data_IF_488275199642
#
_entry.id   IF_488275199642
#
_cell.length_a   1.000
_cell.length_b   1.000
_cell.length_c   1.000
_cell.angle_alpha   90.00
_cell.angle_beta   90.00
_cell.angle_gamma   90.00
#
_symmetry.space_group_name_H-M   'P 1'
#
loop_
_entity.id
_entity.type
_entity.pdbx_description
1 polymer ?
#
# COMPACT_ATOMS: atom_id res chain seq x y z
N UNK A 1 13.36 -50.86 0.47
CA UNK A 1 12.34 -49.64 0.06
C UNK A 1 11.91 -48.46 1.29
N UNK A 2 12.74 -47.10 0.29
CA UNK A 2 12.90 -46.01 0.79
C UNK A 2 11.98 -45.07 0.86
N UNK A 3 10.74 -44.86 1.59
CA UNK A 3 9.96 -43.85 0.93
C UNK A 3 10.20 -42.44 1.05
N UNK A 4 10.25 -41.53 -0.50
CA UNK A 4 10.46 -40.14 -0.87
C UNK A 4 9.34 -39.31 -0.51
N UNK A 5 9.21 -39.11 0.55
CA UNK A 5 7.79 -38.23 1.36
C UNK A 5 7.70 -36.72 -0.01
N UNK A 6 7.00 -36.56 -0.61
CA UNK A 6 7.21 -35.80 -1.38
C UNK A 6 6.23 -34.31 -0.76
N UNK A 7 7.36 -33.49 -0.82
CA UNK A 7 7.04 -31.87 -0.30
C UNK A 7 6.11 -31.61 -1.20
N UNK A 8 4.94 -31.19 -0.68
CA UNK A 8 3.85 -30.77 -1.53
C UNK A 8 3.93 -29.67 -1.73
N UNK A 9 3.07 -29.08 -3.42
CA UNK A 9 3.74 -27.80 -3.85
C UNK A 9 4.32 -26.93 -3.09
N UNK A 10 5.59 -25.77 -2.98
CA UNK A 10 5.25 -24.89 -2.26
C UNK A 10 4.41 -23.68 -2.64
N UNK A 11 3.14 -23.41 -1.58
CA UNK A 11 2.21 -22.34 -1.96
C UNK A 11 2.88 -21.10 -2.59
N UNK A 12 2.67 -20.72 -3.85
CA UNK A 12 3.87 -19.59 -4.23
C UNK A 12 3.16 -18.59 -3.89
N UNK A 13 3.63 -17.70 -2.75
CA UNK A 13 3.23 -16.38 -2.31
C UNK A 13 2.65 -15.43 -3.26
N UNK A 14 3.67 -15.78 -4.67
CA UNK A 14 3.22 -13.96 -5.51
C UNK A 14 2.22 -14.97 -6.72
N UNK A 15 2.11 -15.85 -6.86
CA UNK A 15 1.07 -16.29 -7.34
C UNK A 15 -0.17 -16.34 -6.71
N UNK A 16 -0.95 -16.53 -5.43
CA UNK A 16 -1.53 -16.29 -4.70
C UNK A 16 -1.71 -14.76 -4.67
N UNK A 17 -0.84 -13.86 -4.73
CA UNK A 17 -1.64 -12.32 -4.35
C UNK A 17 -1.64 -11.57 -5.53
N UNK A 18 -1.00 -12.33 -6.40
CA UNK A 18 -1.24 -12.14 -8.42
C UNK A 18 -3.09 -12.21 -8.81
N UNK A 19 -3.57 -13.84 -8.03
CA UNK A 19 -4.98 -14.16 -8.42
C UNK A 19 -5.37 -13.54 -7.50
N UNK A 20 -5.68 -12.72 -6.57
CA UNK A 20 -6.21 -12.05 -5.58
C UNK A 20 -6.63 -10.57 -6.29
N UNK A 21 -5.34 -9.70 -6.46
CA UNK A 21 -5.45 -8.93 -7.29
C UNK A 21 -6.20 -8.66 -8.85
N UNK A 22 -5.81 -10.17 -9.46
CA UNK A 22 -6.35 -10.34 -10.92
C UNK A 22 -8.07 -10.36 -10.59
N UNK A 23 -8.90 -11.26 -9.37
CA UNK A 23 -9.82 -11.29 -9.14
C UNK A 23 -10.92 -9.66 -8.58
N UNK A 24 -10.13 -8.98 -7.58
CA UNK A 24 -10.46 -8.07 -7.70
C UNK A 24 -10.56 -6.66 -8.91
N UNK A 25 -9.83 -7.12 -10.05
CA UNK A 25 -9.23 -5.99 -10.65
C UNK A 25 -10.83 -6.64 -11.67
N UNK A 26 -11.12 -8.31 -11.78
CA UNK A 26 -12.42 -8.80 -12.83
C UNK A 26 -13.66 -8.19 -12.31
N UNK A 27 -13.84 -8.10 -11.12
CA UNK A 27 -14.84 -7.22 -9.75
C UNK A 27 -14.81 -5.58 -10.48
N UNK A 28 -14.05 -5.05 -11.30
CA UNK A 28 -14.30 -3.68 -11.27
C UNK A 28 -13.41 -3.07 -9.89
N UNK A 29 -13.04 -3.82 -9.16
CA UNK A 29 -12.41 -3.25 -8.03
C UNK A 29 -10.84 -2.41 -8.49
N UNK A 30 -10.63 -1.41 -8.25
CA UNK A 30 -9.26 -0.79 -8.30
C UNK A 30 -8.43 -1.03 -6.75
N UNK A 31 -7.89 -1.96 -6.24
CA UNK A 31 -7.19 -2.00 -5.43
C UNK A 31 -6.42 -1.06 -4.34
N UNK A 32 -5.82 -0.35 -5.09
CA UNK A 32 -4.82 0.95 -4.78
C UNK A 32 -5.90 2.16 -4.98
N UNK A 33 -7.03 2.01 -5.83
CA UNK A 33 -7.91 3.51 -6.10
C UNK A 33 -9.07 3.66 -4.74
N UNK A 34 -8.95 2.32 -3.75
CA UNK A 34 -10.07 2.76 -2.60
C UNK A 34 -9.37 2.87 -1.13
N UNK A 35 -9.49 4.23 -0.97
CA UNK A 35 -10.56 4.58 0.36
C UNK A 35 -11.72 5.27 0.23
N UNK A 36 -12.14 5.61 -0.26
CA UNK A 36 -13.20 6.92 -0.35
C UNK A 36 -14.57 6.31 -0.98
N UNK A 37 -14.95 5.40 -1.01
CA UNK A 37 -16.18 4.63 -1.18
C UNK A 37 -16.93 3.83 -0.86
N UNK A 38 -16.01 3.73 0.39
CA UNK A 38 -17.02 2.43 1.57
C UNK A 38 -17.99 3.62 2.31
N UNK A 39 -19.05 3.33 2.24
CA UNK A 39 -19.79 4.03 2.78
C UNK A 39 -19.82 4.38 4.48
N UNK A 40 -18.60 3.73 5.13
CA UNK A 40 -18.48 3.39 6.18
C UNK A 40 -16.73 4.28 6.75
N UNK A 41 -16.55 5.41 5.52
CA UNK A 41 -15.71 6.56 5.20
C UNK A 41 -15.91 7.70 6.14
N UNK A 42 -16.68 7.55 7.49
CA UNK A 42 -16.44 8.60 8.54
C UNK A 42 -15.24 8.91 9.18
N UNK A 43 -14.22 8.66 8.20
CA UNK A 43 -12.62 9.00 9.19
C UNK A 43 -11.65 9.12 8.48
N UNK A 44 -10.66 10.00 8.76
CA UNK A 44 -9.58 9.98 7.45
C UNK A 44 -8.97 8.77 7.51
N UNK A 45 -8.91 8.74 6.08
CA UNK A 45 -8.08 7.48 5.36
C UNK A 45 -6.58 7.29 6.13
N UNK A 46 -6.49 6.41 6.56
CA UNK A 46 -5.33 6.26 7.29
C UNK A 46 -4.61 4.60 6.43
N UNK A 47 -3.53 4.59 6.38
CA UNK A 47 -2.49 3.46 5.82
C UNK A 47 -2.99 2.24 7.26
N UNK A 48 -3.51 1.06 7.15
CA UNK A 48 -3.53 0.10 7.79
C UNK A 48 -2.00 0.10 8.63
N UNK A 49 -2.26 -0.10 10.09
CA UNK A 49 -1.46 0.19 11.12
C UNK A 49 -1.46 -1.09 12.05
N UNK A 50 0.15 -1.54 12.50
CA UNK A 50 0.07 -2.53 13.06
C UNK A 50 -0.23 -2.45 14.73
N UNK A 51 0.04 -2.93 15.31
CA UNK A 51 -0.40 -3.09 16.96
C UNK A 51 0.38 -1.83 17.33
N UNK A 52 1.63 -1.23 16.92
CA UNK A 52 1.98 -0.58 17.82
C UNK A 52 2.29 0.89 17.12
N UNK A 53 1.63 1.20 16.17
CA UNK A 53 0.61 2.12 15.42
C UNK A 53 1.51 2.64 14.03
N UNK A 54 2.60 1.73 14.14
CA UNK A 54 3.54 2.14 12.55
C UNK A 54 2.75 1.51 11.51
N UNK A 55 2.66 2.08 10.24
CA UNK A 55 1.89 2.11 9.17
C UNK A 55 2.43 0.65 8.69
N UNK A 56 1.75 -0.11 7.94
CA UNK A 56 2.13 -1.14 6.51
C UNK A 56 2.51 -0.07 5.90
N UNK A 57 3.59 -0.96 5.05
CA UNK A 57 4.25 -0.55 3.36
C UNK A 57 4.25 -1.24 2.63
N UNK A 58 4.16 -0.77 0.82
CA UNK A 58 3.86 -1.91 0.07
C UNK A 58 2.59 -2.44 0.04
N UNK A 59 3.26 -3.63 -0.66
CA UNK A 59 1.80 -4.72 -0.59
C UNK A 59 1.08 -5.28 0.35
N UNK A 60 1.45 -4.72 1.41
CA UNK A 60 0.04 -5.19 2.71
C UNK A 60 -0.32 -4.43 2.76
N UNK A 61 -0.28 -2.81 2.82
CA UNK A 61 -1.31 -1.70 2.22
C UNK A 61 -2.32 -2.32 1.39
N UNK A 62 -2.39 -2.21 0.61
CA UNK A 62 -3.39 -3.04 -0.86
C UNK A 62 -4.10 -4.12 -0.09
N UNK A 63 -3.33 -5.35 0.09
CA UNK A 63 -3.96 -6.52 0.78
C UNK A 63 -4.86 -6.18 2.25
N UNK A 64 -4.76 -5.15 3.13
CA UNK A 64 -4.89 -4.81 4.23
C UNK A 64 -6.72 -4.37 3.85
N UNK A 65 -6.16 -3.15 2.98
CA UNK A 65 -7.39 -2.13 2.75
C UNK A 65 -8.24 -3.11 1.93
N UNK A 66 -7.73 -3.90 0.86
CA UNK A 66 -8.79 -4.77 0.34
C UNK A 66 -9.55 -5.88 1.50
N UNK A 67 -8.94 -6.33 2.42
CA UNK A 67 -9.86 -6.83 3.78
C UNK A 67 -10.63 -6.48 3.96
N UNK A 68 -10.03 -5.01 4.32
CA UNK A 68 -10.93 -4.22 5.19
C UNK A 68 -12.24 -3.61 4.56
N UNK A 69 -12.39 -3.98 3.42
CA UNK A 69 -13.26 -3.45 2.73
C UNK A 69 -14.35 -4.70 2.65
N UNK A 70 -13.96 -5.78 2.10
CA UNK A 70 -14.37 -7.18 2.01
C UNK A 70 -15.40 -7.70 2.84
N UNK A 71 -14.55 -7.42 4.49
CA UNK A 71 -15.14 -7.73 5.44
C UNK A 71 -15.84 -6.33 6.34
N UNK A 72 -15.73 -5.40 5.88
CA UNK A 72 -16.52 -4.15 6.63
C UNK A 72 -15.90 -3.67 7.71
N UNK A 73 -14.18 -3.99 8.13
CA UNK A 73 -13.68 -3.38 9.37
C UNK A 73 -13.30 -1.81 8.88
N UNK A 74 -13.61 -1.13 10.24
CA UNK A 74 -13.28 0.25 9.99
C UNK A 74 -12.17 0.59 10.88
N UNK A 75 -11.99 -0.57 11.69
CA UNK A 75 -10.66 -0.14 11.99
C UNK A 75 -9.31 -0.10 11.27
N UNK A 76 -8.37 0.74 11.24
CA UNK A 76 -7.16 0.61 10.78
C UNK A 76 -6.09 -0.20 11.01
N UNK A 77 -6.48 -0.82 12.19
CA UNK A 77 -5.13 -1.57 13.38
C UNK A 77 -5.47 -3.23 12.68
N UNK A 78 -3.98 -3.63 12.87
CA UNK A 78 -3.88 -5.36 12.41
C UNK A 78 -3.07 -5.72 13.42
N UNK A 79 -3.20 -6.84 13.80
CA UNK A 79 -2.15 -7.51 14.45
C UNK A 79 -2.24 -9.09 14.39
N UNK A 80 -1.23 -9.43 14.65
CA UNK A 80 -1.05 -11.16 14.63
C UNK A 80 -1.62 -11.98 16.06
N UNK A 81 -2.00 -13.21 15.53
CA UNK A 81 -2.83 -13.72 16.31
C UNK A 81 -1.74 -13.83 17.92
N UNK A 82 -0.57 -13.90 18.01
CA UNK A 82 0.60 -14.17 19.16
C UNK A 82 0.48 -12.54 19.92
N UNK A 83 0.78 -11.75 19.06
CA UNK A 83 0.37 -10.19 19.61
C UNK A 83 -1.23 -9.77 19.93
N UNK A 84 -2.18 -10.31 19.67
CA UNK A 84 -3.32 -10.56 20.47
C UNK A 84 -3.48 -11.07 21.69
N UNK A 85 -3.18 -11.83 21.96
CA UNK A 85 -2.95 -12.81 22.91
C UNK A 85 -2.04 -12.23 24.21
N UNK A 86 -0.96 -11.66 23.45
CA UNK A 86 0.33 -11.10 24.31
C UNK A 86 -0.60 -9.48 25.14
N UNK A 87 -1.58 -9.25 24.23
CA UNK A 87 -2.65 -7.69 24.60
C UNK A 87 -3.41 -7.76 25.55
N UNK A 88 -3.45 -9.86 26.12
CA UNK A 88 -5.06 -10.00 26.65
C UNK A 88 -5.86 -10.07 26.09
N UNK A 89 -5.95 -9.82 24.81
CA UNK A 89 -7.27 -10.32 23.96
C UNK A 89 -7.30 -11.90 22.98
N UNK A 90 -8.70 -12.19 22.69
CA UNK A 90 -8.55 -13.28 21.74
C UNK A 90 -9.49 -13.39 21.12
N UNK A 91 -8.93 -13.93 19.84
CA UNK A 91 -9.37 -14.02 18.10
C UNK A 91 -11.20 -14.56 18.88
N UNK A 92 -11.76 -14.50 17.81
CA UNK A 92 -13.53 -14.77 18.37
C UNK A 92 -13.18 -16.30 17.21
N UNK A 93 -13.86 -17.24 18.08
CA UNK A 93 -13.45 -18.71 17.31
C UNK A 93 -15.11 -18.29 15.78
N UNK A 94 -13.92 -18.77 14.80
CA UNK A 94 -14.90 -18.89 13.66
C UNK A 94 -13.69 -17.68 12.56
N UNK A 95 -13.17 -16.63 13.38
CA UNK A 95 -12.76 -15.67 12.63
C UNK A 95 -11.52 -16.28 11.71
N UNK A 96 -11.45 -15.55 10.83
CA UNK A 96 -10.16 -15.84 9.39
C UNK A 96 -9.58 -14.76 9.58
N UNK A 97 -8.02 -14.99 9.23
CA UNK A 97 -6.96 -14.31 9.32
C UNK A 97 -6.63 -14.10 7.64
N UNK A 98 -6.46 -12.24 7.72
CA UNK A 98 -5.22 -11.76 6.60
C UNK A 98 -4.42 -12.25 6.04
N UNK A 99 -3.63 -11.89 4.96
CA UNK A 99 -2.46 -12.43 4.60
C UNK A 99 -1.83 -11.26 4.17
N UNK A 100 -0.49 -11.23 5.34
CA UNK A 100 0.61 -10.40 5.18
C UNK A 100 1.84 -10.96 4.50
N UNK A 101 2.77 -9.97 3.62
CA UNK A 101 4.05 -10.62 3.75
C UNK A 101 5.41 -9.68 3.95
N UNK A 102 6.39 -10.07 4.58
CA UNK A 102 6.94 -10.13 4.74
C UNK A 102 8.35 -10.16 3.88
N UNK A 103 9.27 -9.66 3.36
CA UNK A 103 10.60 -9.58 2.57
C UNK A 103 11.99 -9.46 3.03
N UNK A 104 12.83 -10.48 3.63
CA UNK A 104 14.13 -9.75 4.10
C UNK A 104 14.90 -10.93 3.61
N UNK A 105 16.61 -10.64 3.94
CA UNK A 105 17.44 -11.68 3.30
C UNK A 105 17.75 -12.23 4.59
N UNK A 106 18.44 -13.46 4.60
CA UNK A 106 19.27 -14.36 5.59
C UNK A 106 20.38 -14.34 4.92
N UNK A 107 21.61 -14.12 5.98
CA UNK A 107 23.43 -14.73 5.80
C UNK A 107 23.19 -15.95 5.55
N UNK A 108 24.02 -16.87 4.46
CA UNK A 108 24.11 -17.84 4.53
C UNK A 108 25.47 -18.14 4.52
N UNK A 109 26.49 -19.00 5.18
CA UNK A 109 27.74 -19.41 4.96
C UNK A 109 28.00 -20.28 3.95
N UNK A 110 28.62 -19.98 2.85
CA UNK A 110 28.83 -21.80 2.08
C UNK A 110 30.00 -21.17 1.52
N UNK A 111 30.84 -22.46 1.31
CA UNK A 111 31.97 -23.27 0.95
C UNK A 111 32.26 -23.27 -0.34
N UNK A 112 33.32 -22.86 -0.88
CA UNK A 112 33.08 -22.50 -2.17
C UNK A 112 34.03 -23.93 -2.39
N UNK A 113 34.23 -24.49 -4.40
CA UNK A 113 34.96 -25.65 -4.80
C UNK A 113 36.44 -25.60 -3.93
N UNK A 114 36.53 -24.46 -4.07
CA UNK A 114 38.40 -23.89 -3.19
C UNK A 114 38.37 -24.50 -2.13
N UNK A 115 37.20 -24.80 -0.94
CA UNK A 115 37.73 -24.35 0.33
C UNK A 115 37.72 -23.41 1.37
N UNK A 116 37.35 -22.11 0.27
CA UNK A 116 37.14 -20.88 0.71
C UNK A 116 35.45 -20.14 1.25
N UNK A 117 35.04 -20.56 2.92
CA UNK A 117 34.18 -19.71 2.79
C UNK A 117 33.72 -18.32 2.51
N UNK A 118 32.57 -18.37 1.70
CA UNK A 118 31.45 -16.67 1.62
C UNK A 118 30.42 -17.00 2.03
N UNK A 119 29.88 -15.49 2.21
CA UNK A 119 28.46 -15.10 3.12
C UNK A 119 27.96 -14.91 1.83
N UNK A 120 26.67 -15.64 1.47
CA UNK A 120 25.23 -15.21 0.68
C UNK A 120 24.54 -14.92 0.94
N UNK A 121 23.43 -14.01 0.65
CA UNK A 121 22.50 -13.47 1.03
C UNK A 121 21.41 -14.02 0.49
N UNK A 122 20.46 -14.70 0.89
CA UNK A 122 19.21 -15.28 0.37
C UNK A 122 18.12 -14.55 0.74
N UNK A 123 17.45 -13.78 -0.18
CA UNK A 123 16.50 -13.34 -0.41
C UNK A 123 15.01 -14.36 -0.04
N UNK A 124 14.24 -13.74 0.88
CA UNK A 124 12.47 -14.70 1.11
C UNK A 124 11.46 -13.77 1.41
N UNK A 125 10.62 -14.67 1.11
CA UNK A 125 9.05 -13.97 1.78
C UNK A 125 8.92 -14.80 2.58
N UNK A 126 8.20 -14.53 3.67
CA UNK A 126 7.17 -15.03 4.75
C UNK A 126 6.16 -14.65 4.51
N UNK A 127 4.81 -15.14 4.46
CA UNK A 127 3.60 -14.70 4.84
C UNK A 127 3.13 -14.83 6.22
N UNK A 128 2.61 -13.87 6.78
CA UNK A 128 1.81 -13.76 8.30
C UNK A 128 0.72 -13.99 8.22
N UNK A 129 -0.56 -14.28 8.83
CA UNK A 129 -1.67 -14.41 9.16
C UNK A 129 -1.65 -12.89 10.52
N UNK A 130 -2.67 -12.10 9.94
CA UNK A 130 -2.65 -11.17 10.61
C UNK A 130 -4.41 -10.88 10.95
N UNK A 131 -4.59 -10.35 12.06
CA UNK A 131 -6.27 -10.09 12.15
C UNK A 131 -6.95 -8.53 12.93
N UNK A 132 -8.01 -7.83 12.06
CA UNK A 132 -8.27 -6.50 12.37
C UNK A 132 -8.95 -7.13 13.89
N UNK A 133 -8.42 -5.33 14.69
CA UNK A 133 -9.10 -5.12 16.07
C UNK A 133 -10.03 -5.72 15.92
N UNK A 134 -11.14 -5.25 15.12
CA UNK A 134 -12.83 -5.71 14.77
C UNK A 134 -13.30 -7.27 15.48
N UNK A 135 -11.90 -8.31 15.17
CA UNK A 135 -12.04 -9.84 15.29
C UNK A 135 -11.73 -9.93 16.35
N UNK A 136 -11.29 -9.75 17.20
CA UNK A 136 -10.41 -9.64 18.84
C UNK A 136 -11.26 -9.14 19.39
N UNK A 137 -11.71 -9.93 20.64
CA UNK A 137 -12.26 -9.80 22.21
C UNK A 137 -11.35 -9.48 23.34
N UNK A 138 -11.26 -8.41 23.99
CA UNK A 138 -10.68 -8.17 25.25
C UNK A 138 -9.43 -7.63 25.26
N UNK A 139 -9.07 -6.54 24.19
CA UNK A 139 -8.39 -5.99 23.92
C UNK A 139 -8.39 -4.83 24.94
N UNK A 140 -7.35 -4.02 24.73
CA UNK A 140 -7.21 -2.34 25.72
C UNK A 140 -8.70 -1.51 24.77
N UNK A 141 -9.39 -1.15 25.28
CA UNK A 141 -9.99 0.00 25.03
C UNK A 141 -9.78 0.89 24.01
N UNK A 142 -8.19 1.40 24.27
CA UNK A 142 -7.42 2.29 22.85
C UNK A 142 -7.46 1.57 21.50
N UNK A 143 -7.56 0.23 21.54
CA UNK A 143 -7.62 -0.15 20.18
C UNK A 143 -8.63 -0.12 19.61
N UNK A 144 -9.96 -0.45 20.35
CA UNK A 144 -11.77 -0.29 19.87
C UNK A 144 -11.79 1.36 19.15
N UNK A 145 -11.37 2.25 20.30
CA UNK A 145 -11.72 2.92 19.78
C UNK A 145 -10.71 4.64 18.73
N UNK A 146 -11.75 4.59 17.83
CA UNK A 146 -11.64 6.15 16.93
C UNK A 146 -13.13 5.94 16.30
N UNK A 147 -14.17 6.09 16.96
CA UNK A 147 -15.08 7.12 15.90
C UNK A 147 -14.30 8.23 15.46
N UNK A 148 -14.10 8.09 14.14
CA UNK A 148 -13.65 9.50 13.02
C UNK A 148 -15.15 10.23 13.25
N UNK A 149 -15.32 11.94 13.83
CA UNK A 149 -16.17 12.41 13.69
C UNK A 149 -16.56 12.70 12.20
N UNK A 150 -17.76 13.70 11.68
CA UNK A 150 -17.66 13.72 10.44
C UNK A 150 -17.07 15.48 10.40
N UNK A 151 -15.86 15.86 9.98
CA UNK A 151 -15.54 16.71 9.67
C UNK A 151 -15.54 17.53 8.83
N UNK A 152 -16.82 17.95 8.28
CA UNK A 152 -16.88 18.62 7.08
C UNK A 152 -16.51 20.18 7.48
N UNK A 153 -15.19 20.91 7.36
CA UNK A 153 -14.95 22.08 7.48
C UNK A 153 -14.53 22.77 6.17
N UNK A 154 -14.71 23.52 5.67
CA UNK A 154 -14.17 24.16 4.66
C UNK A 154 -12.78 23.92 3.89
N UNK A 155 -12.44 23.76 2.82
CA UNK A 155 -11.45 22.98 2.08
C UNK A 155 -10.11 23.96 2.74
N UNK A 156 -9.45 22.96 3.81
CA UNK A 156 -8.26 24.19 4.40
C UNK A 156 -7.38 23.12 3.69
N UNK A 157 -6.11 23.91 3.06
CA UNK A 157 -5.08 23.48 2.58
C UNK A 157 -4.27 22.75 3.74
N UNK A 158 -3.47 21.55 3.05
CA UNK A 158 -2.84 21.15 4.10
C UNK A 158 -1.14 21.30 4.04
N UNK A 159 -0.90 22.53 5.07
CA UNK A 159 0.53 23.52 5.10
C UNK A 159 1.26 23.01 4.76
N UNK A 160 1.74 21.50 5.64
CA UNK A 160 2.95 20.67 5.64
C UNK A 160 3.19 19.80 4.68
N UNK A 161 2.07 19.18 3.83
CA UNK A 161 2.17 18.64 2.25
C UNK A 161 2.32 19.68 1.32
N UNK A 162 1.90 21.40 1.31
CA UNK A 162 1.95 22.50 0.72
C UNK A 162 3.96 22.45 0.90
N UNK A 163 4.22 22.74 1.71
CA UNK A 163 5.95 22.69 2.35
C UNK A 163 6.52 21.58 1.57
N UNK A 164 6.06 20.36 1.56
CA UNK A 164 6.67 19.09 1.14
C UNK A 164 6.84 19.41 0.06
N UNK A 165 5.82 19.68 -1.08
CA UNK A 165 5.75 19.95 -2.55
C UNK A 165 6.55 21.14 -3.19
N UNK A 166 6.83 22.54 -2.12
CA UNK A 166 7.54 23.34 -2.76
C UNK A 166 9.03 23.08 -2.49
N UNK A 167 9.16 21.82 -1.53
CA UNK A 167 10.47 21.53 -1.39
C UNK A 167 11.21 20.43 -2.23
N UNK A 168 10.18 19.92 -2.98
CA UNK A 168 10.60 19.20 -4.40
C UNK A 168 10.88 19.99 -4.99
N UNK A 169 10.85 21.11 -5.82
CA UNK A 169 11.30 21.75 -6.45
C UNK A 169 10.70 21.50 -7.85
N UNK A 170 9.54 20.70 -7.59
CA UNK A 170 8.43 20.72 -9.10
C UNK A 170 7.86 21.57 -9.23
N UNK A 171 8.04 22.22 -10.41
CA UNK A 171 7.39 23.35 -11.07
C UNK A 171 5.47 22.28 -11.25
N UNK A 172 4.82 23.45 -9.90
CA UNK A 172 3.29 23.14 -10.39
C UNK A 172 2.64 24.00 -10.72
N UNK A 173 1.54 23.76 -11.93
CA UNK A 173 0.76 24.87 -12.68
C UNK A 173 -0.36 24.71 -12.16
N UNK A 174 -1.46 25.86 -11.86
CA UNK A 174 -2.56 25.19 -11.48
C UNK A 174 -3.79 25.92 -12.79
N UNK A 175 -4.68 25.49 -13.25
CA UNK A 175 -5.85 25.32 -14.27
C UNK A 175 -5.88 24.55 -15.50
N UNK A 176 -7.03 25.04 -15.81
CA UNK A 176 -7.88 23.29 -16.24
C UNK A 176 -8.41 22.74 -15.77
N UNK A 177 -9.40 21.27 -16.08
CA UNK A 177 -9.94 20.47 -15.56
C UNK A 177 -9.13 19.11 -15.34
N UNK A 178 -7.50 19.13 -15.66
CA UNK A 178 -7.42 17.81 -15.66
C UNK A 178 -6.20 17.71 -14.73
N UNK A 179 -5.25 16.67 -13.91
CA UNK A 179 -4.15 16.51 -13.47
C UNK A 179 -3.03 15.79 -14.40
N UNK A 180 -2.24 16.46 -14.55
CA UNK A 180 -0.78 15.28 -15.30
C UNK A 180 0.19 15.90 -15.04
N UNK A 181 1.50 15.09 -14.96
CA UNK A 181 2.83 15.33 -15.35
C UNK A 181 3.03 15.70 -16.71
N UNK A 182 3.67 16.47 -17.35
CA UNK A 182 4.01 16.50 -18.44
C UNK A 182 5.85 16.93 -18.89
N UNK A 183 6.16 15.91 -19.83
CA UNK A 183 8.04 15.71 -19.67
C UNK A 183 8.32 16.40 -20.31
N UNK A 184 7.44 17.37 -21.47
CA UNK A 184 8.04 18.19 -22.84
C UNK A 184 8.29 19.38 -22.27
N UNK A 185 8.02 19.36 -20.98
CA UNK A 185 7.99 21.21 -20.21
C UNK A 185 8.42 20.93 -18.82
N UNK A 186 8.60 19.67 -18.50
CA UNK A 186 8.65 19.72 -16.94
C UNK A 186 7.89 20.45 -16.01
N UNK A 187 6.90 19.95 -16.04
CA UNK A 187 6.11 20.61 -14.86
C UNK A 187 4.66 19.76 -14.35
N UNK A 188 4.09 19.84 -13.28
CA UNK A 188 2.59 19.03 -12.97
C UNK A 188 2.22 20.13 -13.11
N UNK A 189 0.96 20.02 -14.01
CA UNK A 189 -0.60 20.49 -14.19
C UNK A 189 -1.74 19.67 -13.39
N UNK A 190 -2.12 20.57 -12.66
CA UNK A 190 -3.20 20.85 -11.43
C UNK A 190 -4.28 21.55 -11.91
N UNK A 191 -5.51 20.86 -11.90
CA UNK A 191 -7.18 21.36 -12.03
C UNK A 191 -7.20 22.77 -10.77
N UNK A 192 -7.54 23.90 -10.72
CA UNK A 192 -7.77 24.76 -9.45
C UNK A 192 -8.35 23.99 -8.12
N UNK A 193 -8.17 24.44 -6.93
CA UNK A 193 -7.68 23.47 -5.51
C UNK A 193 -9.06 23.20 -5.51
N UNK A 194 -9.97 24.38 -5.67
CA UNK A 194 -11.77 24.21 -4.81
C UNK A 194 -12.64 23.22 -6.56
N UNK A 195 -11.91 22.58 -7.31
CA UNK A 195 -12.25 21.19 -7.94
C UNK A 195 -11.79 20.28 -7.65
N UNK A 196 -11.65 19.98 -5.98
CA UNK A 196 -11.20 18.62 -5.70
C UNK A 196 -12.16 18.73 -4.39
N UNK A 197 -12.82 17.44 -3.99
CA UNK A 197 -13.46 17.30 -2.71
C UNK A 197 -13.18 18.00 -1.64
N UNK A 198 -11.82 17.46 -1.49
CA UNK A 198 -11.13 17.71 0.04
C UNK A 198 -9.74 18.39 -0.13
N UNK A 199 -9.26 18.40 0.81
CA UNK A 199 -7.52 18.66 0.63
C UNK A 199 -6.77 17.55 0.35
N UNK A 200 -7.25 16.65 1.10
CA UNK A 200 -6.40 15.31 0.91
C UNK A 200 -6.71 14.62 -0.58
N UNK A 201 -7.97 14.72 -1.40
CA UNK A 201 -7.85 14.11 -2.60
C UNK A 201 -6.58 15.05 -3.33
N UNK A 202 -6.95 16.40 -3.25
CA UNK A 202 -5.67 17.42 -3.96
C UNK A 202 -4.25 16.79 -3.41
N UNK A 203 -4.18 16.38 -2.51
CA UNK A 203 -2.82 15.99 -2.12
C UNK A 203 -2.68 14.88 -2.60
N UNK A 204 -3.64 13.84 -3.00
CA UNK A 204 -3.35 12.67 -3.24
C UNK A 204 -2.59 12.61 -4.93
N UNK A 205 -3.77 13.56 -5.85
CA UNK A 205 -3.78 13.21 -6.93
C UNK A 205 -2.22 14.03 -7.05
N UNK A 206 -1.43 15.32 -6.35
CA UNK A 206 -0.36 16.03 -6.47
C UNK A 206 0.62 14.89 -6.73
N UNK A 207 0.73 13.80 -5.15
CA UNK A 207 1.45 12.88 -5.23
C UNK A 207 1.33 12.19 -6.04
N UNK A 208 0.09 11.35 -6.69
CA UNK A 208 0.47 10.70 -7.91
C UNK A 208 1.73 11.22 -9.12
N UNK A 209 1.42 12.41 -9.65
CA UNK A 209 1.63 13.27 -10.77
C UNK A 209 3.51 13.44 -10.11
N UNK A 210 3.43 14.02 -9.06
CA UNK A 210 4.86 13.82 -8.45
C UNK A 210 5.62 12.56 -9.06
N UNK A 211 5.32 11.51 -8.62
CA UNK A 211 6.02 10.27 -8.56
C UNK A 211 6.29 10.53 -10.20
N UNK A 212 5.17 10.27 -10.94
CA UNK A 212 5.59 10.76 -12.97
C UNK A 212 6.15 11.68 -12.95
N UNK A 213 6.74 12.80 -12.33
CA UNK A 213 7.91 14.13 -12.13
C UNK A 213 8.69 13.24 -11.82
N UNK A 214 9.06 12.49 -11.05
CA UNK A 214 10.58 11.89 -11.06
C UNK A 214 11.07 11.07 -12.19
N UNK A 215 10.53 10.78 -12.66
CA UNK A 215 10.69 10.10 -14.44
C UNK A 215 12.05 10.67 -15.09
N UNK A 216 12.21 11.83 -15.25
CA UNK A 216 12.89 12.68 -16.04
C UNK A 216 14.51 12.49 -15.76
N UNK A 217 15.50 12.44 -16.78
CA UNK A 217 16.56 11.98 -16.93
C UNK A 217 17.24 12.53 -16.22
N UNK A 218 16.98 13.88 -15.68
CA UNK A 218 18.21 14.36 -14.60
C UNK A 218 17.22 13.92 -13.10
N UNK A 219 16.67 13.05 -13.46
CA UNK A 219 15.95 12.46 -11.61
C UNK A 219 16.77 10.95 -11.64
N UNK A 220 15.31 10.22 -11.48
CA UNK A 220 15.53 8.79 -11.73
C UNK A 220 15.22 7.83 -13.04
N UNK A 221 15.59 8.82 -13.84
CA UNK A 221 15.83 8.63 -15.50
C UNK A 221 14.84 7.21 -15.82
N UNK A 222 13.44 7.23 -15.49
CA UNK A 222 12.84 6.17 -16.09
C UNK A 222 11.69 6.50 -17.72
N UNK A 223 12.20 5.89 -18.48
CA UNK A 223 11.40 5.60 -20.27
C UNK A 223 10.31 5.83 -19.65
N UNK A 224 9.44 6.93 -20.14
CA UNK A 224 8.40 7.39 -20.67
C UNK A 224 7.84 7.80 -21.96
N UNK A 225 8.89 7.44 -23.16
CA UNK A 225 8.73 7.45 -24.47
C UNK A 225 7.74 7.06 -25.00
N UNK A 226 7.22 5.48 -24.58
CA UNK A 226 6.37 4.71 -25.47
C UNK A 226 5.15 5.15 -24.49
N UNK A 227 4.76 5.85 -23.15
CA UNK A 227 3.62 6.10 -22.20
C UNK A 227 2.51 6.20 -22.76
N UNK A 228 2.43 7.09 -23.94
CA UNK A 228 0.83 7.46 -24.94
C UNK A 228 1.03 6.14 -25.40
N UNK A 229 1.93 5.26 -26.00
CA UNK A 229 1.70 4.07 -27.54
C UNK A 229 1.49 3.12 -26.77
N UNK A 230 2.23 2.43 -25.72
CA UNK A 230 2.21 1.35 -25.76
C UNK A 230 1.34 1.48 -24.31
N UNK A 231 0.41 0.02 -24.14
CA UNK A 231 -0.72 0.22 -23.10
C UNK A 231 0.30 -0.33 -21.99
N UNK A 232 0.81 -1.58 -22.16
CA UNK A 232 2.01 -2.32 -21.55
C UNK A 232 2.68 -1.36 -20.36
N UNK A 233 3.24 -0.45 -21.13
CA UNK A 233 4.38 0.55 -20.39
C UNK A 233 3.33 1.29 -19.88
N UNK A 234 2.80 2.29 -20.50
CA UNK A 234 1.61 2.75 -19.68
C UNK A 234 1.43 2.19 -18.14
N UNK A 235 0.75 0.97 -18.41
CA UNK A 235 0.30 0.42 -17.29
C UNK A 235 1.87 -0.26 -15.89
N UNK A 236 2.85 -0.25 -15.83
CA UNK A 236 3.43 -0.45 -15.73
C UNK A 236 4.41 0.79 -14.86
N UNK A 237 4.30 1.90 -15.78
CA UNK A 237 4.24 3.62 -14.84
C UNK A 237 3.17 3.65 -14.21
N UNK A 238 1.86 3.56 -14.48
CA UNK A 238 1.07 4.02 -13.66
C UNK A 238 1.23 2.78 -12.69
N UNK A 239 1.34 1.83 -12.50
CA UNK A 239 1.67 1.04 -11.14
C UNK A 239 2.85 1.83 -10.28
N UNK A 240 3.31 2.34 -10.76
CA UNK A 240 4.44 2.45 -10.12
C UNK A 240 4.00 3.94 -9.50
N UNK A 241 3.48 4.75 -10.37
CA UNK A 241 2.83 5.81 -9.56
C UNK A 241 1.96 5.85 -8.53
N UNK A 242 0.70 4.50 -8.86
CA UNK A 242 -0.05 4.73 -7.70
C UNK A 242 0.15 3.91 -6.25
N UNK A 243 1.90 3.38 -6.01
CA UNK A 243 2.07 3.05 -5.02
C UNK A 243 2.67 3.96 -4.05
#
# INVERSE_FOLDING_TARGET
MSRREGKGPRIDIYARITDRIVAELAMGVRPWMQPWHSANAIGRVTRPLRHNGLPYSGMNVLLLWSEAIARGFASPMWMTFKQALELGGAVRKGETGSMVVFASRFTKTETDSAGEEFDREIPFLKAYSVFNVAQIDGLPDHYYGHKAEPVRDPIVRIEHADRFFANTGAMIRHGGDRAYFSPATDHIQMPPFQMFRDAAAYVATLSHEATHWTSAPHRVNRDLSRYARDRSERAREELIALS
#
